data_IF_336239667424
#
_entry.id   IF_336239667424
#
_cell.length_a   1.000
_cell.length_b   1.000
_cell.length_c   1.000
_cell.angle_alpha   90.00
_cell.angle_beta   90.00
_cell.angle_gamma   90.00
#
_symmetry.space_group_name_H-M   'P 1'
#
loop_
_entity.id
_entity.type
_entity.pdbx_description
1 polymer ?
#
# COMPACT_ATOMS: atom_id res chain seq x y z
N UNK A 1 -5.29 -3.01 21.98
CA UNK A 1 -5.09 -3.34 23.56
C UNK A 1 -3.88 -1.99 23.95
N UNK A 2 -2.87 -2.24 23.80
CA UNK A 2 -1.88 -1.26 23.97
C UNK A 2 -2.27 0.57 23.72
N UNK A 3 -2.96 0.51 22.84
CA UNK A 3 -3.36 1.77 22.70
C UNK A 3 -4.89 2.16 23.67
N UNK A 4 -5.15 1.09 24.50
CA UNK A 4 -6.25 1.30 25.59
C UNK A 4 -5.12 1.85 27.07
N UNK A 5 -4.17 1.60 27.16
CA UNK A 5 -3.69 1.64 28.48
C UNK A 5 -2.76 3.02 28.43
N UNK A 6 -2.61 3.40 27.39
CA UNK A 6 -1.76 4.41 27.27
C UNK A 6 -2.53 5.86 27.85
N UNK A 7 -3.82 5.74 27.83
CA UNK A 7 -4.57 7.00 27.67
C UNK A 7 -5.30 6.77 29.20
N UNK A 8 -5.21 6.16 30.14
CA UNK A 8 -6.34 6.13 31.60
C UNK A 8 -5.79 7.11 32.26
N UNK A 9 -4.15 7.46 31.87
CA UNK A 9 -3.62 7.67 33.06
C UNK A 9 -3.55 9.09 32.67
N UNK A 10 -3.17 9.77 31.63
CA UNK A 10 -2.87 10.87 30.88
C UNK A 10 -4.08 11.47 31.38
N UNK A 11 -4.91 11.13 30.90
CA UNK A 11 -6.59 11.72 31.55
C UNK A 11 -7.26 11.61 32.23
N UNK A 12 -6.45 11.03 33.17
CA UNK A 12 -6.80 10.95 34.64
C UNK A 12 -5.99 11.79 35.62
N UNK A 13 -4.80 12.86 35.24
CA UNK A 13 -4.38 13.27 36.08
C UNK A 13 -5.13 14.59 36.29
N UNK A 14 -4.93 15.09 37.38
CA UNK A 14 -6.03 16.30 38.07
C UNK A 14 -5.36 17.62 37.92
N UNK A 15 -3.76 17.87 37.34
CA UNK A 15 -3.30 18.78 37.18
C UNK A 15 -2.84 18.89 35.86
N UNK A 16 -4.09 18.82 34.56
CA UNK A 16 -3.34 18.72 33.17
C UNK A 16 -3.20 20.47 33.08
N UNK A 17 -1.97 20.67 33.10
CA UNK A 17 -1.36 21.69 32.46
C UNK A 17 -2.40 21.85 30.89
N UNK A 18 -3.11 22.95 30.71
CA UNK A 18 -4.03 23.17 29.44
C UNK A 18 -2.99 23.22 28.45
N UNK A 19 -1.52 23.79 28.55
CA UNK A 19 -0.74 23.72 26.86
C UNK A 19 -0.15 22.71 26.93
N UNK A 20 -0.04 21.41 27.72
CA UNK A 20 0.21 20.11 27.62
C UNK A 20 -0.73 18.98 26.96
N UNK A 21 -1.82 19.44 27.10
CA UNK A 21 -3.47 19.14 26.18
C UNK A 21 -3.27 19.81 25.12
N UNK A 22 -3.23 20.94 24.61
CA UNK A 22 -3.10 21.43 23.35
C UNK A 22 -1.76 21.23 22.50
N UNK A 23 -0.55 20.94 23.38
CA UNK A 23 0.46 20.50 22.48
C UNK A 23 0.48 18.97 22.05
N UNK A 24 -0.42 17.81 22.83
CA UNK A 24 -1.12 17.03 22.36
C UNK A 24 -1.56 16.73 21.20
N UNK A 25 -2.63 17.49 21.30
CA UNK A 25 -3.25 17.06 19.79
C UNK A 25 -2.84 18.09 18.63
N UNK A 26 -2.74 19.20 18.75
CA UNK A 26 -1.68 19.96 17.72
C UNK A 26 -0.71 18.82 17.29
N UNK A 27 0.14 18.25 18.17
CA UNK A 27 1.46 16.69 18.06
C UNK A 27 0.35 15.80 16.83
N UNK A 28 -0.14 15.35 17.43
CA UNK A 28 -1.67 14.14 16.11
C UNK A 28 -1.86 14.56 15.13
N UNK A 29 -2.50 16.02 15.15
CA UNK A 29 -2.43 16.66 13.99
C UNK A 29 -1.63 16.73 12.61
N UNK A 30 -0.63 17.30 13.32
CA UNK A 30 0.71 16.99 12.49
C UNK A 30 1.10 16.12 12.26
N UNK A 31 1.50 14.98 12.91
CA UNK A 31 1.59 13.49 12.38
C UNK A 31 0.85 13.16 11.50
N UNK A 32 -0.73 12.66 11.32
CA UNK A 32 -1.21 12.41 10.39
C UNK A 32 -1.19 13.79 9.18
N UNK A 33 -0.99 14.53 8.91
CA UNK A 33 -0.68 15.51 8.01
C UNK A 33 0.95 14.91 7.54
N UNK A 34 1.96 14.87 8.15
CA UNK A 34 2.96 14.47 7.71
C UNK A 34 2.94 12.94 7.32
N UNK A 35 2.13 12.10 7.79
CA UNK A 35 2.08 10.85 7.50
C UNK A 35 1.12 10.84 5.79
N UNK A 36 0.54 11.67 5.69
CA UNK A 36 -0.51 11.86 4.45
C UNK A 36 0.52 12.18 3.33
N UNK A 37 1.29 13.36 4.04
CA UNK A 37 2.22 13.71 3.09
C UNK A 37 3.82 12.72 2.80
N UNK A 38 3.84 11.89 3.48
CA UNK A 38 4.96 10.96 3.10
C UNK A 38 4.28 10.13 1.36
N UNK A 39 3.34 9.68 2.17
CA UNK A 39 2.71 8.93 1.60
C UNK A 39 2.39 9.16 -0.13
N UNK A 40 1.93 10.56 0.08
CA UNK A 40 1.45 11.09 -1.58
C UNK A 40 2.81 11.56 -1.97
N UNK A 41 4.11 11.81 -1.12
CA UNK A 41 5.31 12.42 -1.57
C UNK A 41 5.67 10.71 -2.29
N UNK A 42 5.88 9.93 -1.87
CA UNK A 42 6.38 8.72 -2.30
C UNK A 42 5.68 8.15 -3.54
N UNK A 43 4.25 8.19 -3.39
CA UNK A 43 3.69 7.57 -4.46
C UNK A 43 4.37 8.39 -5.60
N UNK A 44 3.94 9.99 -6.04
CA UNK A 44 4.25 10.88 -7.19
C UNK A 44 5.70 10.88 -7.16
N UNK A 45 6.68 10.01 -6.22
CA UNK A 45 8.16 9.75 -6.86
C UNK A 45 8.29 9.23 -7.54
N UNK A 46 7.24 7.67 -7.22
CA UNK A 46 7.40 7.12 -7.95
C UNK A 46 6.52 6.43 -9.20
N UNK A 47 5.31 7.61 -9.67
CA UNK A 47 5.02 7.84 -10.85
C UNK A 47 5.74 8.04 -11.68
N UNK A 48 6.15 9.56 -11.59
CA UNK A 48 7.48 10.43 -11.83
C UNK A 48 8.44 9.45 -12.51
N UNK A 49 9.34 9.06 -11.72
CA UNK A 49 10.62 7.95 -12.67
C UNK A 49 10.07 6.69 -13.05
N UNK A 50 8.97 5.63 -12.72
CA UNK A 50 8.87 4.80 -13.76
C UNK A 50 7.17 4.76 -14.24
N UNK A 51 6.56 5.56 -14.56
CA UNK A 51 4.98 5.58 -15.00
C UNK A 51 5.00 6.33 -16.07
N UNK A 52 5.43 5.50 -17.51
CA UNK A 52 5.38 6.35 -18.56
C UNK A 52 4.02 6.61 -19.17
N UNK A 53 4.25 7.56 -20.07
CA UNK A 53 3.02 8.71 -20.87
C UNK A 53 2.17 7.86 -20.58
N UNK A 54 2.30 6.54 -21.97
CA UNK A 54 1.33 5.81 -22.25
C UNK A 54 0.64 4.06 -21.72
N UNK A 55 0.90 4.50 -20.08
CA UNK A 55 0.50 4.11 -19.33
C UNK A 55 -1.17 3.61 -19.38
N UNK A 56 -1.56 2.40 -18.87
CA UNK A 56 -2.67 1.81 -18.51
C UNK A 56 -3.17 1.82 -17.09
N UNK A 57 -2.25 1.41 -16.30
CA UNK A 57 -2.31 1.06 -15.06
C UNK A 57 -0.96 0.89 -14.18
N UNK A 58 -0.44 1.11 -12.76
CA UNK A 58 0.55 0.92 -12.14
C UNK A 58 -0.08 0.84 -11.06
N UNK A 59 0.49 -0.31 -10.37
CA UNK A 59 0.48 -0.72 -8.79
C UNK A 59 1.91 -0.27 -7.97
N UNK A 60 1.52 -0.20 -6.40
CA UNK A 60 2.48 -0.38 -6.05
C UNK A 60 2.61 -1.77 -5.30
N UNK A 61 3.81 -2.29 -5.20
CA UNK A 61 3.88 -3.64 -4.53
C UNK A 61 4.34 -4.13 -2.93
N UNK A 62 3.07 -5.26 -2.78
CA UNK A 62 3.46 -5.27 -1.37
C UNK A 62 4.77 -6.54 -1.23
N UNK A 63 5.17 -6.34 0.01
CA UNK A 63 4.44 -5.22 0.96
C UNK A 63 5.37 -4.35 1.25
N UNK A 64 6.37 -3.71 0.25
CA UNK A 64 7.27 -2.48 -0.71
C UNK A 64 6.12 -1.52 0.15
N UNK A 65 4.44 -1.61 -0.56
CA UNK A 65 4.05 -0.32 -0.30
C UNK A 65 3.80 0.09 1.19
N UNK A 66 4.15 -0.75 2.17
CA UNK A 66 3.85 -0.33 3.45
C UNK A 66 5.14 -0.13 3.97
N UNK A 67 6.15 0.27 3.44
CA UNK A 67 7.21 0.98 4.37
C UNK A 67 7.12 2.80 4.32
N UNK A 68 5.97 3.19 3.92
CA UNK A 68 5.37 4.17 4.74
C UNK A 68 4.87 4.25 5.64
N UNK A 69 4.38 3.35 6.15
CA UNK A 69 4.19 2.85 7.90
C UNK A 69 5.25 3.32 8.71
N UNK A 70 5.82 2.42 8.37
CA UNK A 70 7.97 2.13 9.13
C UNK A 70 7.88 4.06 9.44
N UNK A 71 7.88 4.67 8.27
CA UNK A 71 8.01 6.40 8.61
C UNK A 71 7.43 6.89 9.97
N UNK A 72 6.12 6.32 9.43
CA UNK A 72 5.14 6.92 10.29
C UNK A 72 5.14 6.68 12.06
N UNK A 73 6.00 5.30 11.99
CA UNK A 73 5.77 5.02 13.56
C UNK A 73 7.42 6.04 13.66
N UNK A 74 7.78 6.10 13.11
CA UNK A 74 9.62 7.07 13.63
C UNK A 74 8.89 8.77 14.17
N UNK A 75 8.05 8.83 13.55
CA UNK A 75 7.34 10.56 13.54
C UNK A 75 6.61 10.40 15.04
N UNK A 76 5.67 9.50 14.99
CA UNK A 76 5.23 8.88 16.39
C UNK A 76 6.36 8.92 17.44
N UNK A 77 7.14 7.93 17.49
CA UNK A 77 8.27 8.16 18.31
C UNK A 77 9.06 9.61 18.93
N UNK A 78 8.91 10.37 17.95
CA UNK A 78 9.93 11.82 17.91
C UNK A 78 8.50 12.44 18.82
N UNK A 79 7.33 12.19 18.17
CA UNK A 79 6.64 12.89 19.12
C UNK A 79 6.08 12.87 20.47
N UNK A 80 6.32 11.02 20.97
CA UNK A 80 5.84 11.13 21.96
C UNK A 80 7.54 11.24 23.29
N UNK A 81 8.09 11.30 22.31
CA UNK A 81 9.83 11.56 22.73
C UNK A 81 9.01 13.28 23.66
N UNK A 82 9.35 14.06 22.46
CA UNK A 82 8.98 15.48 22.82
C UNK A 82 7.79 15.78 23.94
N UNK A 83 6.65 14.85 23.39
CA UNK A 83 5.82 15.63 24.93
C UNK A 83 6.16 14.97 26.08
N UNK A 84 6.90 13.81 26.08
CA UNK A 84 7.68 13.62 27.47
C UNK A 84 8.37 14.24 27.91
N UNK A 85 9.07 14.68 27.12
CA UNK A 85 10.06 16.07 28.35
C UNK A 85 9.33 17.05 28.47
N UNK A 86 8.47 17.46 28.12
CA UNK A 86 7.53 18.64 28.30
C UNK A 86 6.64 18.25 29.38
N UNK A 87 6.03 16.73 29.81
CA UNK A 87 4.98 16.71 30.67
C UNK A 87 5.68 15.44 31.52
N UNK A 88 6.92 14.81 31.50
CA UNK A 88 7.37 14.02 32.18
C UNK A 88 6.54 12.86 32.29
N UNK A 89 5.84 12.26 31.91
CA UNK A 89 5.27 11.15 31.73
C UNK A 89 6.13 9.40 31.93
N UNK A 90 5.66 9.37 32.99
CA UNK A 90 6.47 7.91 33.19
C UNK A 90 6.43 6.87 32.45
N UNK A 91 4.95 6.81 31.69
CA UNK A 91 4.69 6.00 30.50
C UNK A 91 5.09 5.48 28.99
N UNK A 92 5.49 7.09 29.25
CA UNK A 92 6.11 7.16 28.06
C UNK A 92 7.73 7.21 27.77
N UNK A 93 8.46 6.52 28.54
CA UNK A 93 10.11 6.44 28.67
C UNK A 93 10.41 5.56 27.92
N UNK A 94 9.79 4.75 27.45
CA UNK A 94 10.32 3.98 26.20
C UNK A 94 10.20 4.61 25.18
N UNK A 95 9.34 5.81 24.67
CA UNK A 95 9.82 6.64 23.65
C UNK A 95 11.42 7.19 23.22
N UNK A 96 11.75 7.41 25.02
CA UNK A 96 13.14 8.26 25.12
C UNK A 96 14.12 7.02 25.19
N UNK A 97 13.86 5.76 25.31
CA UNK A 97 14.46 4.54 25.03
C UNK A 97 15.40 4.13 23.43
N UNK A 98 13.91 4.29 22.88
CA UNK A 98 14.27 3.74 21.37
C UNK A 98 14.57 5.40 20.53
N UNK A 99 14.24 6.01 20.98
CA UNK A 99 14.71 7.68 20.38
C UNK A 99 16.41 8.08 21.00
N UNK A 100 16.78 7.25 22.19
CA UNK A 100 18.38 7.35 22.60
C UNK A 100 18.98 6.30 21.73
N UNK A 101 18.39 5.10 21.16
CA UNK A 101 18.97 3.62 20.67
C UNK A 101 18.97 4.68 18.76
N UNK A 102 17.79 5.10 18.63
CA UNK A 102 18.51 5.77 17.13
C UNK A 102 19.72 6.92 16.93
N UNK A 103 19.42 7.57 18.20
CA UNK A 103 20.37 8.84 18.13
C UNK A 103 22.26 8.25 18.17
N UNK A 104 21.80 7.26 18.96
CA UNK A 104 23.45 6.78 19.24
C UNK A 104 23.96 5.22 18.19
N UNK A 105 22.73 5.13 17.17
CA UNK A 105 23.16 4.44 15.81
C UNK A 105 22.51 5.44 14.54
N UNK A 106 22.69 6.65 15.00
CA UNK A 106 22.56 7.33 13.82
C UNK A 106 22.68 7.56 12.20
N UNK A 107 23.65 6.92 12.31
CA UNK A 107 24.27 6.30 10.77
C UNK A 107 23.23 5.22 10.67
N UNK A 108 23.60 4.17 11.11
CA UNK A 108 23.30 2.69 10.86
C UNK A 108 21.03 3.03 10.14
N UNK A 109 20.78 4.20 11.41
CA UNK A 109 19.63 4.55 11.25
C UNK A 109 18.87 5.01 9.82
N UNK A 110 19.81 6.36 8.89
CA UNK A 110 19.54 6.79 8.28
C UNK A 110 19.88 5.80 7.09
N UNK A 111 20.92 5.13 6.95
CA UNK A 111 21.05 4.02 5.90
C UNK A 111 19.91 2.82 6.12
N UNK A 112 19.88 2.89 7.06
CA UNK A 112 18.47 1.84 7.08
C UNK A 112 17.17 2.40 6.39
N UNK A 113 16.73 4.05 6.46
CA UNK A 113 15.61 4.55 6.14
C UNK A 113 15.98 4.64 4.44
N UNK A 114 17.04 5.06 4.22
CA UNK A 114 17.46 5.06 2.85
C UNK A 114 17.17 3.47 2.28
N UNK A 115 17.80 2.41 2.52
CA UNK A 115 17.47 0.95 1.92
C UNK A 115 15.79 1.14 2.24
N UNK A 116 14.95 1.39 3.08
CA UNK A 116 13.83 1.13 3.46
C UNK A 116 12.82 2.21 2.32
N UNK A 117 13.43 3.24 2.18
CA UNK A 117 12.56 4.24 1.09
C UNK A 117 13.32 3.95 -0.45
N UNK A 118 14.26 3.55 -1.00
CA UNK A 118 14.33 2.57 -1.74
C UNK A 118 13.96 1.38 -2.26
N UNK A 119 13.29 0.60 -1.75
CA UNK A 119 12.54 -0.54 -1.96
C UNK A 119 11.36 0.36 -1.82
N UNK A 120 10.91 1.24 -1.19
CA UNK A 120 9.36 1.59 -1.21
C UNK A 120 9.06 2.19 -2.78
N UNK A 121 10.28 3.14 -3.22
CA UNK A 121 10.40 3.19 -4.59
C UNK A 121 9.99 2.64 -5.51
N UNK A 122 11.18 1.85 -5.60
CA UNK A 122 11.40 0.67 -6.73
C UNK A 122 10.18 -0.14 -6.23
N UNK A 123 9.79 -0.49 -5.86
CA UNK A 123 8.77 -2.01 -5.49
C UNK A 123 7.26 -1.25 -6.40
N UNK A 124 7.16 -1.29 -7.51
CA UNK A 124 6.29 -1.10 -8.89
C UNK A 124 6.07 -1.62 -9.53
N UNK A 125 4.50 -1.88 -10.49
CA UNK A 125 4.41 -2.92 -11.29
C UNK A 125 3.78 -1.89 -12.23
N UNK A 126 4.18 -1.42 -13.66
CA UNK A 126 3.14 -0.78 -14.34
C UNK A 126 2.78 -1.54 -15.38
N UNK A 127 1.82 -0.84 -16.35
CA UNK A 127 1.32 -1.65 -17.48
C UNK A 127 1.02 -0.48 -18.41
N UNK A 128 1.85 -0.43 -19.60
CA UNK A 128 1.28 0.22 -21.09
C UNK A 128 0.99 -0.69 -21.49
N UNK A 129 0.39 -0.61 -22.90
CA UNK A 129 -0.78 -0.71 -24.03
C UNK A 129 -0.26 -1.71 -24.28
N UNK A 130 1.46 -2.49 -24.80
CA UNK A 130 2.02 -3.69 -25.54
C UNK A 130 2.76 -4.45 -24.36
N UNK A 131 3.35 -4.05 -23.10
CA UNK A 131 3.98 -4.62 -22.12
C UNK A 131 3.62 -4.40 -20.50
N UNK A 132 3.75 -5.40 -19.59
CA UNK A 132 3.97 -4.93 -18.51
C UNK A 132 5.61 -4.78 -17.92
N UNK A 133 6.05 -3.65 -17.78
CA UNK A 133 7.21 -3.43 -16.58
C UNK A 133 7.42 -3.94 -14.72
N UNK A 134 8.17 -4.14 -14.87
CA UNK A 134 7.87 -5.16 -13.17
C UNK A 134 8.89 -4.89 -12.53
N UNK A 135 9.04 -3.71 -11.65
CA UNK A 135 10.45 -3.21 -11.16
C UNK A 135 10.85 -3.77 -9.64
N UNK A 136 11.43 -3.82 -9.42
CA UNK A 136 11.62 -4.37 -7.98
C UNK A 136 13.22 -3.89 -7.36
N UNK A 137 13.64 -3.63 -6.10
CA UNK A 137 14.86 -3.22 -5.70
C UNK A 137 15.98 -3.89 -6.31
N UNK A 138 16.10 -5.21 -6.59
CA UNK A 138 16.76 -5.75 -6.93
C UNK A 138 16.78 -5.81 -8.42
N UNK A 139 16.19 -5.27 -9.01
CA UNK A 139 15.68 -4.87 -10.61
C UNK A 139 15.37 -3.93 -10.61
N UNK A 140 15.87 -2.56 -10.63
CA UNK A 140 15.32 -1.09 -10.32
C UNK A 140 15.23 -0.70 -11.94
N UNK A 141 15.59 -1.32 -13.42
CA UNK A 141 15.47 -1.34 -14.43
C UNK A 141 14.55 -1.73 -14.80
N UNK A 142 13.37 -2.46 -13.85
CA UNK A 142 12.51 -3.82 -14.10
C UNK A 142 12.86 -5.02 -15.45
N UNK A 143 12.04 -6.09 -15.04
CA UNK A 143 11.69 -6.86 -15.93
C UNK A 143 10.46 -6.93 -17.02
N UNK A 144 10.66 -6.78 -18.31
CA UNK A 144 9.33 -6.50 -19.11
C UNK A 144 8.94 -7.81 -19.73
N UNK A 145 7.07 -7.78 -19.58
CA UNK A 145 6.69 -9.03 -19.83
C UNK A 145 5.60 -8.04 -21.63
N UNK A 146 6.16 -9.25 -22.04
CA UNK A 146 5.37 -8.50 -23.45
C UNK A 146 3.46 -9.55 -23.27
N UNK A 147 2.75 -9.25 -23.73
CA UNK A 147 1.37 -10.01 -23.47
C UNK A 147 1.62 -11.47 -24.05
N UNK A 148 2.43 -11.70 -24.90
CA UNK A 148 2.29 -12.93 -25.01
C UNK A 148 3.12 -13.85 -23.87
N UNK A 149 4.23 -13.14 -23.13
CA UNK A 149 4.31 -13.34 -21.62
C UNK A 149 3.37 -14.03 -20.58
N UNK A 150 2.51 -13.97 -21.10
CA UNK A 150 1.17 -14.07 -19.96
C UNK A 150 0.57 -15.67 -20.49
N UNK A 151 0.85 -16.49 -19.71
CA UNK A 151 0.14 -18.06 -19.53
C UNK A 151 -1.21 -18.22 -19.12
N UNK A 152 -1.77 -17.29 -18.17
CA UNK A 152 -2.93 -17.80 -17.82
C UNK A 152 -3.52 -16.32 -16.60
N UNK A 153 -4.97 -16.15 -16.89
CA UNK A 153 -5.25 -15.14 -16.42
C UNK A 153 -6.79 -15.38 -15.23
N UNK A 154 -6.18 -15.23 -14.22
CA UNK A 154 -7.52 -15.55 -13.17
C UNK A 154 -8.15 -14.39 -12.74
N UNK A 155 -9.16 -14.58 -12.62
CA UNK A 155 -10.47 -13.63 -11.71
C UNK A 155 -11.26 -14.34 -11.09
N UNK A 156 -12.39 -13.20 -9.80
CA UNK A 156 -12.89 -13.83 -9.50
C UNK A 156 -13.31 -13.50 -8.06
N UNK A 157 -14.08 -13.61 -7.16
CA UNK A 157 -14.21 -13.00 -5.91
C UNK A 157 -13.51 -13.97 -4.91
N UNK A 158 -13.16 -13.56 -3.60
CA UNK A 158 -13.02 -14.25 -2.41
C UNK A 158 -13.85 -15.05 -1.77
N UNK A 159 -13.96 -16.05 -1.42
CA UNK A 159 -14.88 -17.10 -0.88
C UNK A 159 -14.62 -16.43 0.48
N UNK A 160 -15.45 -17.38 1.74
CA UNK A 160 -15.43 -16.98 2.85
C UNK A 160 -14.19 -17.51 3.84
N UNK A 161 -13.12 -18.35 3.49
CA UNK A 161 -12.19 -19.17 3.86
C UNK A 161 -11.57 -18.17 4.20
N UNK A 162 -11.07 -18.04 5.33
CA UNK A 162 -9.68 -17.47 6.14
C UNK A 162 -8.39 -17.45 5.74
N UNK A 163 -8.14 -16.92 4.64
CA UNK A 163 -6.25 -16.59 4.31
C UNK A 163 -6.08 -16.26 5.43
N UNK A 164 -5.21 -16.24 6.19
CA UNK A 164 -4.58 -15.14 7.28
C UNK A 164 -3.59 -13.94 6.82
N UNK A 165 -3.68 -14.05 5.28
CA UNK A 165 -2.78 -12.91 4.48
C UNK A 165 -3.54 -12.66 3.31
N UNK A 166 -5.02 -12.62 2.66
CA UNK A 166 -5.69 -12.84 1.80
C UNK A 166 -6.84 -11.56 2.08
N UNK A 167 -7.37 -10.64 1.06
CA UNK A 167 -8.51 -9.86 0.96
C UNK A 167 -10.17 -10.74 1.99
N UNK A 168 -10.67 -9.94 1.80
CA UNK A 168 -12.31 -10.08 2.36
C UNK A 168 -12.85 -10.72 1.94
N UNK A 169 -13.81 -11.59 2.26
CA UNK A 169 -14.70 -12.23 1.61
C UNK A 169 -15.40 -11.22 0.57
N UNK A 170 -15.68 -11.52 -1.01
CA UNK A 170 -16.07 -10.68 -1.85
C UNK A 170 -15.25 -9.58 -2.40
N UNK A 171 -14.05 -9.53 -1.71
CA UNK A 171 -13.08 -8.99 -2.68
C UNK A 171 -13.10 -9.63 -4.18
N UNK A 172 -12.51 -8.71 -5.07
CA UNK A 172 -12.65 -8.70 -6.38
C UNK A 172 -11.23 -9.11 -6.33
N UNK A 173 -10.62 -9.93 -7.05
CA UNK A 173 -9.56 -10.42 -7.29
C UNK A 173 -9.39 -10.56 -9.01
N UNK A 174 -7.80 -10.28 -9.69
CA UNK A 174 -7.57 -10.27 -11.22
C UNK A 174 -6.00 -10.72 -10.69
N UNK A 175 -5.86 -12.25 -11.28
CA UNK A 175 -4.01 -12.70 -11.21
C UNK A 175 -3.77 -12.51 -12.61
N UNK A 176 -2.75 -11.95 -13.31
CA UNK A 176 -2.12 -12.66 -14.00
C UNK A 176 -0.83 -13.51 -13.59
N UNK A 177 -1.01 -14.99 -14.77
CA UNK A 177 0.25 -16.03 -14.24
C UNK A 177 1.00 -15.68 -15.80
N UNK A 178 2.21 -14.78 -15.63
CA UNK A 178 3.45 -14.80 -16.63
C UNK A 178 4.14 -16.41 -16.48
N UNK A 179 4.40 -16.63 -17.83
CA UNK A 179 5.60 -17.65 -18.08
C UNK A 179 6.31 -18.07 -17.29
N UNK A 180 7.24 -17.23 -16.69
CA UNK A 180 8.39 -17.79 -15.29
C UNK A 180 7.62 -17.90 -13.67
N UNK A 181 6.48 -18.14 -14.08
CA UNK A 181 5.25 -18.24 -13.21
C UNK A 181 5.15 -17.33 -12.13
N UNK A 182 5.40 -16.27 -12.41
CA UNK A 182 5.21 -15.03 -11.36
C UNK A 182 3.59 -14.94 -11.42
N UNK A 183 3.00 -14.46 -10.53
CA UNK A 183 1.65 -14.09 -10.07
C UNK A 183 1.66 -12.73 -9.75
N UNK A 184 0.72 -11.37 -10.57
CA UNK A 184 0.76 -9.99 -10.13
C UNK A 184 -1.05 -10.12 -10.00
N UNK A 185 -1.47 -9.86 -8.72
CA UNK A 185 -2.98 -9.28 -8.83
C UNK A 185 -3.11 -7.94 -9.10
N UNK A 186 -3.80 -7.91 -9.96
CA UNK A 186 -4.25 -6.38 -10.76
C UNK A 186 -4.84 -5.29 -9.83
N UNK A 187 -5.85 -5.99 -8.80
CA UNK A 187 -6.84 -5.59 -8.14
C UNK A 187 -6.38 -3.94 -7.97
N UNK A 188 -6.98 -3.00 -7.58
CA UNK A 188 -6.76 -1.64 -6.61
C UNK A 188 -5.71 -0.92 -7.39
N UNK A 189 -5.13 -0.64 -8.64
CA UNK A 189 -4.06 -0.90 -9.81
C UNK A 189 -4.72 1.22 -9.25
N UNK A 190 -3.91 1.71 -10.01
CA UNK A 190 -3.74 3.38 -9.96
C UNK A 190 -3.92 3.64 -11.49
N UNK A 191 -4.89 4.42 -11.76
CA UNK A 191 -4.48 4.59 -13.28
C UNK A 191 -5.40 6.48 -13.55
N UNK A 192 -5.76 6.90 -14.93
CA UNK A 192 -5.61 8.01 -15.59
C UNK A 192 -7.19 7.92 -15.78
N UNK A 193 -8.11 6.83 -15.61
CA UNK A 193 -9.30 6.61 -15.77
C UNK A 193 -10.20 7.19 -15.06
N UNK A 194 -11.17 7.93 -14.68
CA UNK A 194 -12.09 8.56 -14.48
C UNK A 194 -13.26 7.91 -13.28
N UNK A 195 -13.73 6.53 -14.47
CA UNK A 195 -14.09 5.41 -13.68
C UNK A 195 -13.73 4.05 -13.13
N UNK A 196 -13.31 4.32 -11.76
CA UNK A 196 -13.10 2.78 -10.69
C UNK A 196 -12.72 1.52 -11.61
N UNK A 197 -11.63 1.22 -11.60
CA UNK A 197 -11.52 -0.52 -11.91
C UNK A 197 -11.61 -0.61 -14.02
N UNK A 198 -11.90 0.60 -14.62
CA UNK A 198 -12.44 0.19 -16.47
C UNK A 198 -10.95 0.43 -16.78
N UNK A 199 -9.60 0.57 -16.33
CA UNK A 199 -8.50 0.07 -16.22
C UNK A 199 -7.65 -1.46 -16.32
N UNK A 200 -8.68 -2.35 -15.34
CA UNK A 200 -8.57 -3.49 -15.69
C UNK A 200 -9.68 -4.14 -16.37
N UNK A 201 -10.98 -3.46 -16.55
CA UNK A 201 -11.58 -3.95 -18.35
C UNK A 201 -10.67 -3.63 -19.37
N UNK A 202 -10.49 -2.55 -19.69
CA UNK A 202 -9.63 -2.18 -20.62
C UNK A 202 -8.23 -3.40 -21.13
N UNK A 203 -7.64 -3.52 -19.62
CA UNK A 203 -6.59 -3.96 -19.73
C UNK A 203 -6.79 -5.96 -19.85
N UNK A 204 -8.08 -6.23 -19.38
CA UNK A 204 -8.07 -7.34 -19.98
C UNK A 204 -8.92 -7.69 -21.03
N UNK A 205 -9.20 -6.95 -21.54
CA UNK A 205 -9.48 -7.08 -23.42
C UNK A 205 -8.10 -7.16 -24.12
N UNK A 206 -7.40 -6.24 -23.70
CA UNK A 206 -6.00 -6.40 -24.51
C UNK A 206 -5.54 -7.65 -24.17
N UNK A 207 -5.49 -8.15 -23.29
CA UNK A 207 -5.21 -9.55 -23.24
C UNK A 207 -5.79 -10.92 -24.15
N UNK A 208 -7.11 -11.15 -24.00
CA UNK A 208 -8.08 -11.79 -24.36
C UNK A 208 -7.90 -11.05 -26.05
N UNK A 209 -7.83 -10.19 -26.42
CA UNK A 209 -7.98 -9.69 -28.13
C UNK A 209 -6.33 -10.22 -28.71
N UNK A 210 -4.89 -9.71 -28.07
CA UNK A 210 -3.59 -10.42 -28.06
C UNK A 210 -3.28 -11.27 -27.82
N UNK A 211 -3.60 -12.21 -26.76
CA UNK A 211 -2.92 -13.59 -26.15
C UNK A 211 -3.76 -14.58 -26.68
N UNK A 212 -3.32 -15.53 -26.62
CA UNK A 212 -3.78 -17.18 -26.09
C UNK A 212 -3.99 -17.89 -24.79
N UNK A 213 -3.59 -16.55 -23.75
CA UNK A 213 -3.97 -16.77 -22.53
C UNK A 213 -4.95 -17.81 -21.92
N UNK A 214 -4.72 -18.48 -21.40
CA UNK A 214 -5.75 -19.37 -20.92
C UNK A 214 -6.33 -18.73 -19.34
N UNK A 215 -8.09 -18.08 -19.57
CA UNK A 215 -8.36 -17.44 -18.67
C UNK A 215 -9.34 -18.55 -17.57
N UNK A 216 -9.23 -18.53 -16.32
CA UNK A 216 -10.17 -18.91 -15.24
C UNK A 216 -10.93 -18.11 -14.77
N UNK A 217 -12.00 -17.88 -15.45
CA UNK A 217 -12.86 -16.84 -14.14
C UNK A 217 -13.63 -17.46 -13.45
N UNK A 218 -13.73 -17.25 -11.65
CA UNK A 218 -15.43 -17.52 -11.40
C UNK A 218 -16.22 -16.80 -10.96
N UNK A 219 -17.41 -16.70 -10.89
CA UNK A 219 -18.43 -16.06 -10.65
C UNK A 219 -18.91 -16.49 -8.82
N UNK A 220 -18.17 -17.37 -8.67
CA UNK A 220 -18.73 -17.64 -7.33
C UNK A 220 -18.16 -16.54 -6.32
N UNK A 221 -19.57 -16.03 -4.96
CA UNK A 221 -19.11 -15.09 -4.10
C UNK A 221 -19.53 -14.28 -4.98
N UNK A 222 -19.82 -13.32 -5.97
CA UNK A 222 -20.28 -11.86 -6.36
C UNK A 222 -21.08 -11.57 -5.08
N UNK A 223 -21.73 -11.98 -4.63
CA UNK A 223 -22.75 -11.93 -3.95
C UNK A 223 -22.49 -11.33 -2.47
N UNK A 224 -21.25 -11.95 -2.45
CA UNK A 224 -20.48 -10.95 -1.33
C UNK A 224 -19.54 -9.98 -1.36
N UNK A 225 -19.73 -9.67 -2.26
CA UNK A 225 -19.02 -8.64 -2.74
C UNK A 225 -19.53 -7.17 -2.17
N UNK A 226 -19.29 -6.17 -1.60
CA UNK A 226 -19.97 -4.71 -1.07
C UNK A 226 -19.76 -4.03 -1.67
N UNK A 227 -19.51 -3.96 -2.81
CA UNK A 227 -19.41 -2.71 -3.94
C UNK A 227 -21.03 -2.47 -4.60
N UNK A 228 -20.95 -0.80 -4.93
CA UNK A 228 -22.08 -1.08 -5.66
C UNK A 228 -22.08 -1.71 -6.98
N UNK A 229 -23.34 -2.11 -7.51
CA UNK A 229 -24.08 -2.68 -8.51
C UNK A 229 -22.96 -2.26 -9.66
N UNK A 230 -22.75 -1.11 -10.20
CA UNK A 230 -21.85 -0.57 -11.02
C UNK A 230 -20.86 -1.24 -11.10
N UNK A 231 -20.18 -1.47 -10.08
CA UNK A 231 -18.47 -2.10 -10.15
C UNK A 231 -18.63 -3.55 -9.99
N UNK A 232 -19.70 -4.08 -9.77
CA UNK A 232 -19.70 -5.56 -9.12
C UNK A 232 -20.13 -5.71 -11.09
N UNK A 233 -21.26 -5.45 -12.00
CA UNK A 233 -21.30 -5.32 -13.25
C UNK A 233 -20.29 -5.58 -13.73
N UNK A 234 -18.88 -4.28 -13.62
CA UNK A 234 -17.87 -4.55 -14.18
C UNK A 234 -16.81 -5.82 -14.60
N UNK A 235 -16.36 -5.97 -12.85
CA UNK A 235 -16.31 -7.22 -12.33
C UNK A 235 -16.56 -8.75 -13.24
N UNK A 236 -17.86 -8.57 -13.46
CA UNK A 236 -18.69 -9.52 -14.00
C UNK A 236 -18.40 -9.30 -15.25
N UNK A 237 -18.36 -8.39 -16.28
CA UNK A 237 -17.77 -8.34 -17.20
C UNK A 237 -16.78 -9.00 -17.85
N UNK A 238 -15.33 -8.23 -16.85
CA UNK A 238 -14.17 -8.66 -16.86
C UNK A 238 -14.24 -10.88 -16.86
N UNK A 239 -15.04 -11.22 -15.81
CA UNK A 239 -15.22 -13.14 -15.95
C UNK A 239 -15.82 -13.47 -16.98
N UNK A 240 -16.66 -12.55 -17.56
CA UNK A 240 -17.02 -13.57 -19.00
C UNK A 240 -16.99 -12.59 -20.38
N UNK A 241 -16.04 -12.35 -20.56
CA UNK A 241 -14.80 -11.91 -21.56
C UNK A 241 -14.14 -12.81 -22.19
#
# INVERSE_FOLDING_TARGET
MVLTLSWRKYLSQNDKKFSGTISFIVGIILVLILTLFIYVFIGKLQALIFVPDDYIMYMYKAPYSYVSLFFEVEIFVLLITFLYTRIKNVEWQWATCVFDFMKNNFIKFIVLNLVLLYMGITGITVVTKTKIIDYSFYNPFGTEYTYNDINEVSAGFIGKQRKLFGGQPGDFYYIVTLNDNKKINFYQANSAYEDTYLELEVFDKLIVDNTKAKKVSSKENYKLCYFDKRYVDRFLRIIEN
#
